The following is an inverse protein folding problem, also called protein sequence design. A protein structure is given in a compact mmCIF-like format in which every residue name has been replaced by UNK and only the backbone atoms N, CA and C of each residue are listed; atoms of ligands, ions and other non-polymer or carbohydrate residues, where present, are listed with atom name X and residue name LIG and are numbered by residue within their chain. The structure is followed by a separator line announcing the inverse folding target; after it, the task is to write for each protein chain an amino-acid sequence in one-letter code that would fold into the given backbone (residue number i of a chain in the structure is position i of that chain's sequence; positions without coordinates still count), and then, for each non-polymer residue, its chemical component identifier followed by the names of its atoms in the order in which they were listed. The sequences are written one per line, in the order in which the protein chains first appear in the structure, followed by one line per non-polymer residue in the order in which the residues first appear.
data_IF_772130538372
#
_entry.id   IF_772130538372
#
_cell.length_a   1.000
_cell.length_b   1.000
_cell.length_c   1.000
_cell.angle_alpha   90.00
_cell.angle_beta   90.00
_cell.angle_gamma   90.00
#
_symmetry.space_group_name_H-M   'P 1'
#
loop_
_entity.id
_entity.type
_entity.pdbx_description
1 polymer ?
#
# COMPACT_ATOMS: atom_id res chain seq x y z
N UNK A 1 -14.47 7.60 9.72
CA UNK A 1 -14.20 8.17 8.38
C UNK A 1 -13.72 6.58 7.57
N UNK A 2 -14.29 5.71 6.88
CA UNK A 2 -13.58 4.34 7.05
C UNK A 2 -12.92 4.60 5.26
N UNK A 3 -12.48 5.79 4.94
CA UNK A 3 -11.51 6.11 3.83
C UNK A 3 -10.54 6.48 4.38
N UNK A 4 -9.19 5.96 3.67
CA UNK A 4 -7.68 6.73 3.83
C UNK A 4 -6.94 7.14 2.59
N UNK A 5 -6.40 7.77 2.61
CA UNK A 5 -5.35 8.22 1.37
C UNK A 5 -3.68 8.21 1.62
N UNK A 6 -3.14 6.87 0.88
CA UNK A 6 -2.15 6.20 0.91
C UNK A 6 -1.80 7.12 -0.05
N UNK A 7 -0.70 7.65 0.57
CA UNK A 7 0.61 8.26 -0.40
C UNK A 7 1.81 8.17 -0.40
N UNK A 8 2.66 7.89 -1.83
CA UNK A 8 3.62 7.20 -1.69
C UNK A 8 4.31 8.27 -3.04
N UNK A 9 6.06 8.06 -3.01
CA UNK A 9 6.56 8.42 -3.67
C UNK A 9 7.80 7.87 -4.46
N UNK A 10 7.75 7.30 -5.62
CA UNK A 10 8.38 6.38 -6.49
C UNK A 10 9.85 6.93 -7.06
N UNK A 11 10.98 6.39 -7.22
CA UNK A 11 11.75 7.06 -7.54
C UNK A 11 12.51 6.56 -9.31
N UNK A 12 12.02 5.67 -9.61
CA UNK A 12 11.80 5.48 -10.59
C UNK A 12 10.35 4.89 -11.44
N UNK A 13 10.33 4.50 -12.36
CA UNK A 13 9.12 3.84 -12.73
C UNK A 13 9.20 2.08 -12.79
N UNK A 14 8.24 1.85 -11.55
CA UNK A 14 8.14 0.61 -10.93
C UNK A 14 7.16 0.00 -10.90
N UNK A 15 7.09 -1.71 -10.89
CA UNK A 15 5.90 -2.39 -10.52
C UNK A 15 6.02 -1.94 -8.87
N UNK A 16 4.21 -1.77 -8.54
CA UNK A 16 3.84 -1.62 -7.27
C UNK A 16 3.27 -2.18 -6.82
N UNK A 17 2.82 -2.40 -5.97
CA UNK A 17 1.93 -3.47 -5.38
C UNK A 17 1.89 -2.84 -4.01
N UNK A 18 0.40 -2.69 -3.09
CA UNK A 18 0.09 -2.18 -2.16
C UNK A 18 -0.53 -3.50 -1.61
N UNK A 19 -0.12 -3.57 -0.39
CA UNK A 19 -1.38 -4.70 0.24
C UNK A 19 -1.51 -4.06 1.56
N UNK A 20 -2.98 -4.58 2.13
CA UNK A 20 -3.37 -3.93 3.54
C UNK A 20 -3.46 -5.87 4.59
N UNK A 21 -2.49 -5.30 5.24
CA UNK A 21 -2.36 -6.55 6.47
C UNK A 21 -2.88 -6.52 7.45
N UNK A 22 -3.14 -7.36 8.80
CA UNK A 22 -3.88 -7.13 9.80
C UNK A 22 -2.60 -7.32 10.77
N UNK A 23 -2.48 -7.74 11.95
CA UNK A 23 -1.60 -8.02 12.64
C UNK A 23 -1.43 -9.41 13.41
N UNK A 24 -2.16 -10.38 12.78
CA UNK A 24 -1.08 -11.73 12.36
C UNK A 24 -0.31 -12.08 11.44
N UNK A 25 -0.51 -10.77 10.41
CA UNK A 25 0.18 -10.58 9.28
C UNK A 25 -0.02 -11.07 7.96
N UNK A 26 -1.58 -11.51 8.27
CA UNK A 26 -2.23 -12.00 7.01
C UNK A 26 -2.73 -10.79 5.94
N UNK A 27 -2.75 -11.14 4.84
CA UNK A 27 -2.82 -10.28 3.75
C UNK A 27 -4.68 -10.29 3.87
N UNK A 28 -5.17 -9.14 4.11
CA UNK A 28 -6.71 -9.18 3.66
C UNK A 28 -7.24 -8.24 2.41
N UNK A 29 -6.33 -7.70 1.90
CA UNK A 29 -6.41 -7.53 0.18
C UNK A 29 -5.41 -6.57 -0.56
N UNK A 30 -5.20 -6.75 -1.39
CA UNK A 30 -4.40 -5.98 -1.87
C UNK A 30 -4.90 -4.82 -3.03
N UNK A 31 -4.52 -3.51 -2.75
CA UNK A 31 -4.93 -2.53 -3.44
C UNK A 31 -4.61 -2.38 -4.59
N UNK A 32 -3.22 -2.46 -5.25
CA UNK A 32 -2.60 -2.09 -6.18
C UNK A 32 -1.64 -2.88 -6.61
N UNK A 33 -1.56 -3.61 -7.72
CA UNK A 33 -0.43 -4.36 -8.14
C UNK A 33 -0.88 -4.20 -9.92
N UNK A 34 0.52 -3.10 -9.93
CA UNK A 34 0.72 -2.02 -11.25
C UNK A 34 1.57 -1.56 -11.98
N UNK A 35 1.88 -1.43 -12.74
CA UNK A 35 3.37 -0.56 -12.82
C UNK A 35 3.17 1.09 -13.15
N UNK A 36 3.71 1.77 -12.63
CA UNK A 36 3.64 3.12 -11.87
C UNK A 36 4.70 3.51 -12.91
N UNK A 37 4.87 5.55 -13.26
CA UNK A 37 5.88 5.87 -13.69
C UNK A 37 6.05 6.89 -12.13
N UNK A 38 7.64 7.28 -12.41
CA UNK A 38 8.46 8.07 -11.36
C UNK A 38 7.61 8.89 -10.82
N UNK A 39 7.80 9.22 -9.72
CA UNK A 39 7.24 10.31 -8.74
C UNK A 39 6.13 9.78 -7.72
N UNK A 40 4.97 11.28 -7.81
CA UNK A 40 4.61 10.69 -6.37
C UNK A 40 2.94 10.52 -6.73
N UNK A 41 1.70 9.60 -5.90
CA UNK A 41 0.92 8.83 -6.43
C UNK A 41 0.60 8.96 -4.86
N UNK A 42 -0.91 8.68 -4.76
CA UNK A 42 -2.07 8.32 -3.96
C UNK A 42 -2.85 7.47 -4.35
N UNK A 43 -3.10 6.67 -3.42
CA UNK A 43 -4.96 5.64 -3.45
C UNK A 43 -5.75 5.99 -2.13
N UNK A 44 -6.99 5.83 -3.06
CA UNK A 44 -7.72 5.99 -1.77
C UNK A 44 -7.85 4.57 -1.34
N UNK A 45 -8.25 3.94 0.15
CA UNK A 45 -8.09 3.18 1.00
C UNK A 45 -9.60 2.86 1.27
N UNK A 46 -10.87 2.32 1.33
CA UNK A 46 -12.02 2.43 1.90
C UNK A 46 -12.03 1.32 3.10
N UNK A 47 -11.74 0.95 3.72
CA UNK A 47 -11.62 -0.02 4.59
C UNK A 47 -13.23 -0.21 5.77
N UNK A 48 -14.03 0.01 5.03
CA UNK A 48 -15.66 0.09 5.56
C UNK A 48 -16.02 -1.81 5.47
N UNK A 49 -15.48 -2.66 4.92
CA UNK A 49 -15.40 -4.12 5.06
C UNK A 49 -14.21 -4.69 5.94
N UNK A 50 -13.69 -3.76 6.45
CA UNK A 50 -13.03 -4.77 7.85
C UNK A 50 -13.46 -4.13 8.93
N UNK A 51 -12.96 -5.15 10.21
CA UNK A 51 -13.20 -4.75 11.37
C UNK A 51 -12.61 -4.13 11.81
N UNK A 52 -12.98 -3.26 13.34
CA UNK A 52 -11.85 -2.28 13.83
C UNK A 52 -10.60 -2.86 14.15
N UNK A 53 -9.10 -2.45 13.96
CA UNK A 53 -8.04 -2.66 14.65
C UNK A 53 -7.16 -2.25 14.33
N UNK A 54 -6.03 -2.78 14.11
CA UNK A 54 -4.66 -2.24 13.49
C UNK A 54 -4.45 -2.80 12.44
N UNK A 55 -3.88 -2.26 11.16
CA UNK A 55 -3.48 -2.73 10.07
C UNK A 55 -2.20 -2.36 9.55
N UNK A 56 -1.80 -2.90 8.36
CA UNK A 56 -0.59 -2.25 8.24
C UNK A 56 -0.89 -2.30 6.63
N UNK A 57 -0.45 -1.01 5.48
CA UNK A 57 -0.22 -0.62 4.57
C UNK A 57 1.36 -0.93 3.81
N UNK A 58 1.47 -1.98 3.25
CA UNK A 58 2.95 -2.51 2.72
C UNK A 58 3.09 -2.11 1.28
N UNK A 59 3.62 -1.32 0.89
CA UNK A 59 4.28 -1.18 -0.33
C UNK A 59 5.74 -1.92 -0.81
N UNK A 60 5.32 -2.66 -1.94
CA UNK A 60 6.97 -2.69 -2.50
C UNK A 60 6.61 -2.36 -3.93
N UNK A 61 7.83 -1.15 -4.42
CA UNK A 61 8.05 -1.11 -5.59
C UNK A 61 9.50 -1.97 -6.22
N UNK A 62 9.43 -2.40 -7.56
CA UNK A 62 10.41 -3.37 -8.23
C UNK A 62 10.60 -2.12 -9.42
N UNK A 63 11.58 -1.72 -9.69
CA UNK A 63 12.11 -0.77 -10.96
C UNK A 63 12.40 -1.90 -11.86
N UNK A 64 11.84 -1.29 -13.08
CA UNK A 64 11.60 -1.67 -14.18
C UNK A 64 12.80 -2.15 -14.75
N UNK A 65 14.38 -0.93 -14.85
CA UNK A 65 15.23 -0.73 -15.55
C UNK A 65 16.53 -1.40 -14.25
N UNK A 66 16.07 -1.23 -13.40
CA UNK A 66 17.83 -1.22 -12.62
C UNK A 66 17.07 -2.48 -11.62
N UNK A 67 15.90 -2.84 -11.62
CA UNK A 67 15.47 -4.27 -10.70
C UNK A 67 15.92 -4.20 -9.00
N UNK A 68 15.80 -2.46 -8.88
CA UNK A 68 15.93 -2.67 -7.51
C UNK A 68 14.86 -2.54 -7.00
N UNK A 69 14.89 -3.00 -5.05
CA UNK A 69 13.02 -2.97 -4.80
C UNK A 69 13.27 -2.21 -3.59
N UNK A 70 12.19 -1.63 -3.27
CA UNK A 70 11.90 -0.44 -2.22
C UNK A 70 10.68 -0.54 -1.52
N UNK A 71 10.67 -0.87 -0.09
CA UNK A 71 9.85 -1.32 0.30
C UNK A 71 9.26 -0.09 1.72
N UNK A 72 7.83 -0.27 2.25
CA UNK A 72 7.53 0.61 3.10
C UNK A 72 6.21 0.46 3.62
N UNK A 73 6.17 0.50 4.71
CA UNK A 73 5.28 0.14 5.45
C UNK A 73 4.53 1.09 6.54
N UNK A 74 3.10 1.65 6.38
CA UNK A 74 2.46 2.61 7.36
C UNK A 74 1.38 1.92 8.17
N UNK A 75 1.36 1.80 9.36
CA UNK A 75 0.54 1.57 10.49
C UNK A 75 -0.61 2.31 10.25
N UNK A 76 -1.77 1.71 10.62
CA UNK A 76 -3.49 2.21 10.22
C UNK A 76 -4.24 1.94 11.57
N UNK A 77 -4.67 2.85 11.74
CA UNK A 77 -5.79 2.59 13.03
C UNK A 77 -6.84 2.36 12.30
N UNK A 78 -8.28 1.69 12.16
CA UNK A 78 -9.24 1.24 11.77
C UNK A 78 -9.99 1.26 13.10
N UNK A 79 -10.88 2.35 13.20
CA UNK A 79 -12.22 2.30 14.20
C UNK A 79 -13.49 2.57 13.63
N UNK A 80 -14.33 1.64 13.76
CA UNK A 80 -16.05 1.76 13.32
C UNK A 80 -17.04 2.84 14.31
#
# INVERSE_FOLDING_TARGET
NPATIIKYNIPEESTVVIKIINVVGEVVTEIINEVQPEGSHQKIFNASNLTSGIYFAHMNATTLNSGKSYSSTIKMIYMK
#
